data_IF_382972526898
#
_entry.id   IF_382972526898
#
_cell.length_a   1.000
_cell.length_b   1.000
_cell.length_c   1.000
_cell.angle_alpha   90.00
_cell.angle_beta   90.00
_cell.angle_gamma   90.00
#
_symmetry.space_group_name_H-M   'P 1'
#
loop_
_entity.id
_entity.type
_entity.pdbx_description
1 polymer ?
#
# COMPACT_ATOMS: atom_id res chain seq x y z
N UNK A 1 -20.49 -4.41 0.04
CA UNK A 1 -19.37 -3.11 0.08
C UNK A 1 -17.55 -2.92 0.18
N UNK A 2 -16.92 -4.35 0.68
CA UNK A 2 -15.79 -4.52 0.43
C UNK A 2 -15.08 -4.38 -0.90
N UNK A 3 -15.77 -5.35 -2.08
CA UNK A 3 -15.26 -5.31 -3.01
C UNK A 3 -15.17 -3.91 -3.76
N UNK A 4 -16.31 -3.31 -3.91
CA UNK A 4 -16.37 -1.78 -4.68
C UNK A 4 -15.61 -1.07 -4.14
N UNK A 5 -14.85 -1.44 -2.51
CA UNK A 5 -13.81 0.00 -2.05
C UNK A 5 -12.67 -0.39 -2.38
N UNK A 6 -12.40 -1.48 -2.47
CA UNK A 6 -11.21 -2.27 -3.23
C UNK A 6 -10.84 -1.98 -4.61
N UNK A 7 -11.83 -1.74 -5.31
CA UNK A 7 -11.79 -1.47 -7.44
C UNK A 7 -11.81 -0.01 -6.81
N UNK A 8 -12.33 1.13 -6.33
CA UNK A 8 -11.84 2.56 -6.34
C UNK A 8 -10.60 2.53 -6.06
N UNK A 9 -10.28 1.74 -4.53
CA UNK A 9 -8.66 1.88 -4.59
C UNK A 9 -7.79 1.43 -5.56
N UNK A 10 -7.98 0.58 -5.98
CA UNK A 10 -7.27 0.08 -6.94
C UNK A 10 -6.97 1.00 -8.71
N UNK A 11 -8.61 1.67 -8.62
CA UNK A 11 -8.15 2.89 -9.98
C UNK A 11 -7.59 3.83 -9.40
N UNK A 12 -7.54 4.42 -8.12
CA UNK A 12 -7.20 5.81 -7.57
C UNK A 12 -5.51 5.26 -7.74
N UNK A 13 -4.93 4.43 -7.22
CA UNK A 13 -3.55 3.90 -6.52
C UNK A 13 -2.89 3.66 -8.48
N UNK A 14 -3.86 3.27 -9.41
CA UNK A 14 -3.42 3.08 -11.14
C UNK A 14 -3.24 4.42 -11.60
N UNK A 15 -4.27 5.19 -11.45
CA UNK A 15 -3.73 6.71 -11.67
C UNK A 15 -2.98 7.51 -11.08
N UNK A 16 -2.77 7.82 -9.94
CA UNK A 16 -1.66 7.89 -8.93
C UNK A 16 -0.32 7.84 -9.48
N UNK A 17 -0.24 6.73 -10.31
CA UNK A 17 0.98 5.92 -10.87
C UNK A 17 1.53 6.23 -11.99
N UNK A 18 0.42 6.80 -12.90
CA UNK A 18 1.00 7.22 -14.33
C UNK A 18 1.81 8.31 -14.72
N UNK A 19 2.86 7.53 -15.43
CA UNK A 19 3.99 8.44 -15.64
C UNK A 19 5.00 8.30 -14.44
N UNK A 20 4.91 7.74 -13.29
CA UNK A 20 6.10 7.87 -12.71
C UNK A 20 6.30 5.96 -11.89
N UNK A 21 7.52 6.15 -11.31
CA UNK A 21 8.05 4.95 -11.41
C UNK A 21 9.01 5.49 -9.83
N UNK A 22 8.97 4.06 -8.96
CA UNK A 22 10.29 4.08 -7.85
C UNK A 22 9.26 4.79 -6.72
N UNK A 23 10.52 5.57 -6.13
CA UNK A 23 10.00 6.85 -4.87
C UNK A 23 8.95 7.65 -5.24
N UNK A 24 8.82 8.29 -6.48
CA UNK A 24 7.87 8.87 -6.77
C UNK A 24 6.59 8.16 -6.91
N UNK A 25 6.36 6.81 -8.00
CA UNK A 25 4.91 6.20 -7.97
C UNK A 25 4.66 5.72 -6.36
N UNK A 26 5.56 5.82 -5.23
CA UNK A 26 5.46 5.03 -3.96
C UNK A 26 4.42 6.12 -3.06
N UNK A 27 5.49 7.54 -3.57
CA UNK A 27 4.46 8.66 -2.26
C UNK A 27 2.88 8.97 -3.47
N UNK A 28 3.30 8.61 -4.70
CA UNK A 28 1.67 9.36 -5.44
C UNK A 28 0.71 8.37 -5.04
N UNK A 29 1.11 6.77 -4.88
CA UNK A 29 0.03 6.11 -4.17
C UNK A 29 -0.35 5.85 -2.95
N UNK A 30 0.50 6.59 -1.94
CA UNK A 30 0.51 6.44 -0.66
C UNK A 30 -0.42 7.82 -0.88
N UNK A 31 0.03 8.63 -1.04
CA UNK A 31 -1.48 9.99 -1.27
C UNK A 31 -2.50 9.57 -1.53
N UNK A 32 -3.11 9.18 -2.44
CA UNK A 32 -3.99 8.75 -3.20
C UNK A 32 -5.15 7.59 -2.20
N UNK A 33 -3.91 6.54 -1.51
CA UNK A 33 -4.52 5.60 -0.23
C UNK A 33 -5.09 6.65 0.53
N UNK A 34 -4.49 7.63 1.04
CA UNK A 34 -4.42 8.34 2.50
C UNK A 34 -5.84 8.77 1.77
N UNK A 35 -5.62 9.87 1.06
CA UNK A 35 -7.03 10.55 0.30
C UNK A 35 -8.21 9.58 -0.09
N UNK A 36 -8.35 8.38 -0.44
CA UNK A 36 -9.30 7.50 -0.46
C UNK A 36 -10.05 7.15 0.95
N UNK A 37 -9.58 7.11 1.99
CA UNK A 37 -10.34 6.67 3.38
C UNK A 37 -10.39 7.38 3.85
N UNK A 38 -9.49 8.77 3.60
CA UNK A 38 -10.38 10.06 4.06
C UNK A 38 -11.60 10.87 3.27
N UNK A 39 -12.19 10.71 1.71
CA UNK A 39 -12.77 10.46 0.75
C UNK A 39 -13.89 9.67 1.55
N UNK A 40 -13.87 8.56 1.86
CA UNK A 40 -14.73 7.41 2.24
C UNK A 40 -14.65 6.33 3.42
N UNK A 41 -14.61 7.62 4.56
CA UNK A 41 -14.16 6.94 5.35
C UNK A 41 -15.16 5.27 6.26
N UNK A 42 -16.62 5.52 5.60
CA UNK A 42 -17.72 4.52 5.63
C UNK A 42 -17.12 3.40 4.86
N UNK A 43 -16.57 3.69 3.59
CA UNK A 43 -17.09 2.72 2.62
C UNK A 43 -15.00 1.53 2.99
N UNK A 44 -14.72 2.66 3.34
CA UNK A 44 -13.08 2.02 3.51
C UNK A 44 -13.25 1.29 5.03
N UNK A 45 -14.00 1.31 5.83
CA UNK A 45 -14.21 0.53 7.41
C UNK A 45 -15.17 -0.72 6.94
N UNK A 46 -15.63 -0.84 5.61
CA UNK A 46 -16.00 -1.60 5.41
C UNK A 46 -15.35 -3.30 4.95
N UNK A 47 -13.89 -2.51 4.51
CA UNK A 47 -12.73 -3.28 3.98
C UNK A 47 -12.11 -4.41 5.02
N UNK A 48 -12.66 -3.76 6.35
CA UNK A 48 -12.20 -4.18 7.81
C UNK A 48 -12.91 -5.41 8.22
N UNK A 49 -14.11 -5.32 7.99
CA UNK A 49 -15.21 -6.53 9.20
C UNK A 49 -15.49 -7.11 8.03
N UNK A 50 -15.01 -7.96 7.26
CA UNK A 50 -15.14 -9.27 6.50
C UNK A 50 -13.77 -9.19 5.70
N UNK A 51 -13.05 -10.80 6.49
CA UNK A 51 -12.10 -11.95 5.84
C UNK A 51 -11.66 -12.16 4.46
N UNK A 52 -10.87 -11.56 3.84
CA UNK A 52 -10.97 -12.07 2.31
C UNK A 52 -10.83 -13.43 2.12
N UNK A 53 -10.35 -14.03 2.82
CA UNK A 53 -10.10 -15.43 2.61
C UNK A 53 -11.31 -15.89 2.81
N UNK A 54 -11.26 -16.93 1.87
CA UNK A 54 -12.25 -18.05 1.15
C UNK A 54 -13.38 -17.13 0.31
N UNK A 55 -13.17 -15.99 -0.09
CA UNK A 55 -13.93 -15.29 -0.99
C UNK A 55 -13.18 -14.92 -1.91
N UNK A 56 -13.31 -15.66 -3.08
CA UNK A 56 -12.40 -15.70 -4.19
C UNK A 56 -13.26 -13.82 -5.15
N UNK A 57 -13.84 -13.39 -4.99
CA UNK A 57 -13.79 -11.92 -5.32
C UNK A 57 -13.36 -11.42 -4.64
N UNK A 58 -12.98 -11.01 -3.09
CA UNK A 58 -12.88 -10.21 -2.58
C UNK A 58 -11.50 -10.60 -2.46
N UNK A 59 -10.66 -11.77 -2.74
CA UNK A 59 -9.12 -12.34 -2.79
C UNK A 59 -8.69 -11.43 -4.25
N UNK A 60 -9.29 -11.54 -5.04
CA UNK A 60 -9.39 -11.40 -6.87
C UNK A 60 -8.54 -10.00 -6.53
N UNK A 61 -9.85 -9.32 -5.50
CA UNK A 61 -9.35 -7.25 -5.32
C UNK A 61 -8.32 -7.19 -4.63
N UNK A 62 -7.90 -7.82 -3.80
CA UNK A 62 -6.59 -7.54 -2.78
C UNK A 62 -5.86 -7.90 -3.99
N UNK A 63 -5.47 -8.77 -4.89
CA UNK A 63 -4.83 -9.87 -5.46
C UNK A 63 -4.21 -8.07 -6.52
N UNK A 64 -5.27 -7.56 -7.51
CA UNK A 64 -5.65 -6.24 -7.83
C UNK A 64 -4.60 -5.05 -7.07
N UNK A 65 -4.83 -5.07 -6.51
CA UNK A 65 -4.33 -3.92 -5.14
C UNK A 65 -2.94 -4.11 -4.86
N UNK A 66 -2.58 -5.29 -4.83
CA UNK A 66 -1.20 -5.89 -4.69
C UNK A 66 -0.44 -5.96 -5.83
N UNK A 67 -0.76 -5.91 -7.32
CA UNK A 67 -0.42 -5.85 -8.21
C UNK A 67 0.17 -4.79 -8.55
N UNK A 68 -0.66 -3.83 -8.63
CA UNK A 68 -0.22 -2.17 -8.73
C UNK A 68 0.88 -1.55 -8.15
N UNK A 69 0.16 -2.21 -6.92
CA UNK A 69 1.82 -1.39 -6.11
C UNK A 69 2.62 -2.15 -6.50
N UNK A 70 3.24 -3.46 -6.74
CA UNK A 70 3.97 -4.28 -7.47
C UNK A 70 4.40 -3.55 -8.66
N UNK A 71 3.96 -3.16 -9.76
CA UNK A 71 3.92 -2.82 -10.64
C UNK A 71 5.00 -1.38 -10.67
N UNK A 72 4.83 -0.60 -9.68
CA UNK A 72 5.72 0.89 -9.18
C UNK A 72 6.36 0.44 -8.86
N UNK A 73 7.00 -0.51 -8.41
CA UNK A 73 8.64 -0.74 -7.83
C UNK A 73 9.05 -1.39 -8.73
N UNK A 74 8.98 -1.64 -10.26
CA UNK A 74 9.75 -2.16 -11.31
C UNK A 74 11.10 -1.34 -11.33
N UNK A 75 11.08 -0.13 -10.61
CA UNK A 75 12.41 0.91 -10.86
C UNK A 75 13.44 0.17 -9.92
N UNK A 76 12.96 -0.31 -9.05
CA UNK A 76 13.73 -0.83 -7.73
C UNK A 76 14.68 -1.87 -7.99
N UNK A 77 14.27 -2.90 -9.24
CA UNK A 77 15.22 -3.71 -9.91
C UNK A 77 15.28 -5.16 -9.11
N UNK A 78 14.09 -5.00 -7.74
CA UNK A 78 13.85 -6.23 -7.61
C UNK A 78 13.55 -7.69 -7.87
N UNK A 79 14.00 -8.70 -7.08
CA UNK A 79 13.16 -10.00 -7.37
C UNK A 79 11.89 -10.36 -7.35
N UNK A 80 10.97 -10.51 -8.05
CA UNK A 80 9.91 -11.22 -8.54
C UNK A 80 9.38 -11.15 -6.80
N UNK A 81 9.78 -12.00 -6.35
CA UNK A 81 9.09 -12.51 -4.86
C UNK A 81 9.33 -11.16 -4.21
N UNK A 82 10.51 -10.34 -3.89
CA UNK A 82 10.58 -9.06 -3.00
C UNK A 82 10.08 -8.35 -3.47
N UNK A 83 9.66 -7.90 -4.94
CA UNK A 83 8.10 -7.14 -5.11
C UNK A 83 7.22 -7.25 -4.83
N UNK A 84 6.74 -8.69 -4.66
CA UNK A 84 5.46 -9.17 -4.00
C UNK A 84 5.41 -9.03 -2.60
N UNK A 85 6.48 -8.95 -2.07
CA UNK A 85 6.70 -8.40 -0.42
C UNK A 85 6.70 -6.99 -0.28
N UNK A 86 7.45 -6.71 -0.91
CA UNK A 86 7.45 -4.97 -0.77
C UNK A 86 6.13 -4.69 -1.04
N UNK A 87 5.33 -4.91 -1.97
CA UNK A 87 3.90 -4.53 -2.55
C UNK A 87 3.34 -4.72 -1.22
N UNK A 88 3.33 -6.01 -0.43
CA UNK A 88 2.56 -5.95 0.93
C UNK A 88 2.91 -5.74 1.65
N UNK A 89 4.31 -5.37 1.87
CA UNK A 89 4.55 -4.22 2.67
C UNK A 89 4.25 -2.76 2.78
N UNK A 90 3.90 -2.23 1.70
CA UNK A 90 3.32 -0.98 1.37
C UNK A 90 1.72 -1.36 1.48
N UNK A 91 1.16 -1.85 1.11
CA UNK A 91 -0.30 -2.10 1.40
C UNK A 91 -0.50 -1.84 3.15
N UNK A 92 0.25 -3.02 3.50
CA UNK A 92 0.27 -2.93 5.27
C UNK A 92 -0.04 -1.44 5.68
N UNK A 93 1.59 -0.83 5.42
CA UNK A 93 1.44 0.37 6.48
C UNK A 93 0.57 1.62 5.72
N UNK A 94 0.35 1.45 4.53
CA UNK A 94 -0.59 2.56 4.33
C UNK A 94 -1.98 2.38 4.46
N UNK A 95 -2.62 1.22 4.24
CA UNK A 95 -3.55 1.02 5.66
C UNK A 95 -3.58 1.66 6.80
N UNK A 96 -2.38 0.92 7.82
CA UNK A 96 -2.71 0.78 8.71
C UNK A 96 -2.43 2.34 9.53
N UNK A 97 -1.74 3.61 8.93
CA UNK A 97 -1.53 4.32 8.78
C UNK A 97 -2.78 5.67 8.57
N UNK A 98 -3.47 5.24 7.77
CA UNK A 98 -4.96 5.70 7.45
C UNK A 98 -5.95 5.33 7.97
N UNK A 99 -6.08 4.56 8.72
CA UNK A 99 -7.14 3.66 9.63
C UNK A 99 -6.55 3.82 11.31
N UNK A 100 -5.73 4.16 11.53
CA UNK A 100 -5.02 5.12 12.55
C UNK A 100 -5.32 6.37 12.62
N UNK A 101 -4.95 7.40 11.66
CA UNK A 101 -5.53 8.76 11.50
C UNK A 101 -7.01 8.33 11.59
N UNK A 102 -7.89 7.38 10.86
CA UNK A 102 -9.25 7.93 10.74
C UNK A 102 -10.02 7.21 11.81
N UNK A 103 -8.84 7.22 13.27
CA UNK A 103 -9.67 6.06 14.40
C UNK A 103 -9.52 7.08 15.95
N UNK A 104 -8.70 8.21 15.56
CA UNK A 104 -8.11 8.80 16.76
C UNK A 104 -6.97 8.02 17.42
N UNK A 105 -6.60 7.41 16.44
CA UNK A 105 -5.36 6.16 16.95
C UNK A 105 -3.49 7.53 16.54
N UNK A 106 -3.77 8.48 16.99
CA UNK A 106 -2.63 9.39 17.27
C UNK A 106 -2.91 10.18 18.02
N UNK A 107 -3.23 10.16 19.09
CA UNK A 107 -3.69 10.82 19.91
C UNK A 107 -2.58 12.61 20.56
N UNK A 108 -1.04 11.69 20.17
CA UNK A 108 -0.24 13.08 20.91
C UNK A 108 -0.83 14.35 18.94
N UNK A 109 0.11 15.84 19.57
CA UNK A 109 -0.21 16.49 18.74
C UNK A 109 0.89 16.69 17.55
N UNK A 110 1.67 16.03 17.27
CA UNK A 110 2.33 15.93 16.34
C UNK A 110 1.56 15.79 14.75
N UNK A 111 1.73 16.72 13.79
CA UNK A 111 1.36 16.86 12.83
C UNK A 111 1.48 15.63 11.57
N UNK A 112 0.48 14.64 11.65
CA UNK A 112 0.32 13.26 10.68
C UNK A 112 0.62 13.78 9.20
N UNK A 113 0.36 15.06 8.68
CA UNK A 113 1.33 15.25 7.03
C UNK A 113 2.87 14.65 7.48
N UNK A 114 3.74 15.54 8.47
CA UNK A 114 4.81 15.17 8.50
C UNK A 114 5.09 13.66 8.83
N UNK A 115 4.34 13.03 9.62
CA UNK A 115 4.26 11.71 10.06
C UNK A 115 4.08 10.80 9.09
N UNK A 116 3.08 11.02 7.83
CA UNK A 116 2.73 10.23 6.73
C UNK A 116 4.14 10.46 5.48
N UNK A 117 4.75 11.42 5.71
CA UNK A 117 5.80 11.62 4.35
C UNK A 117 7.32 11.00 5.57
N UNK A 118 7.17 10.88 6.77
CA UNK A 118 8.45 10.26 7.14
C UNK A 118 8.14 8.78 7.06
N UNK A 119 6.44 8.67 7.34
CA UNK A 119 6.55 6.82 6.57
C UNK A 119 6.71 6.53 5.35
N UNK A 120 6.77 7.34 4.15
CA UNK A 120 7.02 7.09 3.00
C UNK A 120 8.43 6.99 3.06
N UNK A 121 9.17 8.25 3.34
CA UNK A 121 10.73 8.27 3.44
C UNK A 121 10.90 6.36 4.03
N UNK A 122 11.10 6.16 4.87
CA UNK A 122 11.09 4.76 5.49
C UNK A 122 10.91 4.22 4.81
N UNK A 123 9.75 4.00 4.15
CA UNK A 123 9.56 2.83 2.80
C UNK A 123 10.03 3.06 1.85
N UNK A 124 10.50 4.12 1.33
CA UNK A 124 11.48 3.81 -0.33
C UNK A 124 12.70 3.64 0.70
N UNK A 125 12.94 3.99 1.65
CA UNK A 125 14.47 3.81 2.14
C UNK A 125 15.12 2.43 2.37
N UNK A 126 13.94 1.76 3.08
CA UNK A 126 13.51 0.31 3.01
C UNK A 126 13.85 -0.75 1.73
N UNK A 127 13.16 -0.37 0.82
CA UNK A 127 13.16 -1.17 -0.28
C UNK A 127 14.25 -0.68 -1.51
N UNK A 128 14.70 0.18 -0.85
CA UNK A 128 15.51 0.53 -1.94
C UNK A 128 17.04 -0.33 -1.55
N UNK A 129 16.93 -0.98 -0.05
CA UNK A 129 18.10 -1.91 0.40
C UNK A 129 18.05 -3.16 -0.13
N UNK A 130 16.33 -3.39 -0.46
CA UNK A 130 16.18 -5.11 -0.44
C UNK A 130 16.58 -5.21 -1.90
N UNK A 131 17.26 -4.28 -3.09
CA UNK A 131 18.49 -4.34 -3.85
C UNK A 131 19.64 -5.50 -3.65
N UNK A 132 19.82 -4.67 -2.48
CA UNK A 132 21.63 -5.14 -2.59
C UNK A 132 21.27 -6.53 -1.39
N UNK A 133 20.34 -7.04 -0.80
CA UNK A 133 20.68 -8.35 -0.21
C UNK A 133 20.24 -8.88 -1.20
N UNK A 134 21.28 -10.04 -0.94
CA UNK A 134 21.49 -11.51 -1.97
C UNK A 134 20.60 -12.90 -1.58
N UNK A 135 20.08 -13.25 -2.26
CA UNK A 135 18.60 -14.14 -1.99
C UNK A 135 19.52 -15.59 -1.65
N UNK A 136 19.18 -15.62 -0.17
CA UNK A 136 19.45 -16.68 0.18
C UNK A 136 18.30 -17.81 -0.19
N UNK A 137 19.04 -18.55 -0.69
CA UNK A 137 18.61 -20.32 -1.44
C UNK A 137 17.74 -20.31 -0.47
N UNK A 138 16.69 -21.11 -1.00
CA UNK A 138 15.64 -21.52 -0.39
C UNK A 138 16.28 -23.22 0.13
N UNK A 139 16.33 -23.29 1.63
CA UNK A 139 16.82 -24.93 1.86
C UNK A 139 15.52 -25.74 1.40
N UNK A 140 15.99 -26.88 -0.08
CA UNK A 140 14.49 -27.37 0.02
C UNK A 140 15.13 -28.84 1.23
#
# INVERSE_FOLDING_TARGET
LGLRAREILAHRLTDAAVGLAGDDAVRAMGAAWRQMVKDHPGLYAATDRYPCANDPELEEAVERVVKVLSQALVAYKLGDDQRVHAARSLRSAFHGFSHLESGDGHPHPQNLDDSFDHLLDLLCAGISRLETSPQQPVSV
#
